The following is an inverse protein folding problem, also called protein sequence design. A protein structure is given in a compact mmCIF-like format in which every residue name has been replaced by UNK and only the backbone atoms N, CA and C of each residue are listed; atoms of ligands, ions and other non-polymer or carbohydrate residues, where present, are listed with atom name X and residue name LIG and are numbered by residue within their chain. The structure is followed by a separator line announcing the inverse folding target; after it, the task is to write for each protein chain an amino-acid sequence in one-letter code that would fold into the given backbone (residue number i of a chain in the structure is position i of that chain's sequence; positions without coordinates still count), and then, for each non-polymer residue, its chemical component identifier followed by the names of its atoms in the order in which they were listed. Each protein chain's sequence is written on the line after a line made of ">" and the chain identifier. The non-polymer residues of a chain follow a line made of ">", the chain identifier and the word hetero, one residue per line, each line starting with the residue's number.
data_IF_933739901114
#
_entry.id   IF_933739901114
#
_cell.length_a   1.000
_cell.length_b   1.000
_cell.length_c   1.000
_cell.angle_alpha   90.00
_cell.angle_beta   90.00
_cell.angle_gamma   90.00
#
_symmetry.space_group_name_H-M   'P 1'
#
loop_
_entity.id
_entity.type
_entity.pdbx_description
1 polymer ?
#
# COMPACT_ATOMS: atom_id res chain seq x y z
N UNK A 1 -4.50 1.83 8.14
CA UNK A 1 -4.05 2.76 7.34
C UNK A 1 -4.45 4.59 7.29
N UNK A 2 -6.10 4.47 7.73
CA UNK A 2 -6.55 5.63 7.16
C UNK A 2 -6.03 7.51 8.14
N UNK A 3 -5.16 6.87 9.36
CA UNK A 3 -4.51 7.92 9.84
C UNK A 3 -3.34 8.32 9.28
N UNK A 4 -2.48 7.17 8.76
CA UNK A 4 -1.25 7.96 7.95
C UNK A 4 -1.58 8.38 6.65
N UNK A 5 -2.96 7.88 5.94
CA UNK A 5 -3.63 8.04 4.58
C UNK A 5 -3.90 10.06 4.84
N UNK A 6 -4.65 10.06 6.22
CA UNK A 6 -5.05 11.68 6.67
C UNK A 6 -3.51 12.37 6.68
N UNK A 7 -2.33 11.97 7.24
CA UNK A 7 -1.53 12.37 7.79
C UNK A 7 -0.75 12.92 6.55
N UNK A 8 -0.60 11.78 5.56
CA UNK A 8 -0.02 12.51 4.10
C UNK A 8 -0.70 13.74 3.22
N UNK A 9 -2.05 13.81 3.56
CA UNK A 9 -2.52 14.83 2.76
C UNK A 9 -2.41 16.20 4.15
N UNK A 10 -2.74 16.05 5.08
CA UNK A 10 -2.38 17.08 5.95
C UNK A 10 -1.13 17.77 5.85
N UNK A 11 -0.14 16.87 5.62
CA UNK A 11 1.51 17.20 5.43
C UNK A 11 1.35 18.05 3.99
N UNK A 12 0.88 17.76 2.98
CA UNK A 12 0.55 18.45 1.86
C UNK A 12 -0.14 19.91 2.07
N UNK A 13 -0.80 20.17 2.96
CA UNK A 13 -1.42 21.15 3.02
C UNK A 13 -3.25 21.08 3.18
N UNK A 14 -3.34 19.92 3.23
CA UNK A 14 -5.39 19.74 2.93
C UNK A 14 -5.52 19.58 4.28
N UNK A 15 -7.00 20.02 4.45
CA UNK A 15 -8.09 20.06 5.21
C UNK A 15 -8.39 18.70 5.45
N UNK A 16 -8.50 18.03 6.27
CA UNK A 16 -8.85 16.78 6.54
C UNK A 16 -9.92 16.34 7.56
N UNK A 17 -11.02 15.34 6.90
CA UNK A 17 -11.79 14.87 8.65
C UNK A 17 -11.15 12.98 8.65
N UNK A 18 -11.19 12.59 9.77
CA UNK A 18 -11.28 11.39 9.72
C UNK A 18 -12.38 10.63 10.69
N UNK A 19 -13.36 10.55 9.72
CA UNK A 19 -14.14 9.90 10.34
C UNK A 19 -14.31 8.51 11.06
N UNK A 20 -15.01 8.11 12.10
CA UNK A 20 -14.82 6.57 12.35
C UNK A 20 -16.00 6.86 13.54
N UNK A 21 -17.00 5.92 13.61
CA UNK A 21 -18.11 5.52 14.55
C UNK A 21 -17.72 5.55 15.62
N UNK A 22 -16.44 4.94 16.50
CA UNK A 22 -15.94 4.78 17.49
C UNK A 22 -15.21 6.08 17.65
N UNK A 23 -15.33 6.83 19.30
CA UNK A 23 -14.21 7.71 19.66
C UNK A 23 -12.65 6.66 19.63
N UNK A 24 -13.05 5.59 20.58
CA UNK A 24 -11.59 5.12 20.97
C UNK A 24 -10.69 4.92 19.41
N UNK A 25 -11.51 4.71 18.40
CA UNK A 25 -10.68 4.56 16.83
C UNK A 25 -10.31 5.89 16.64
N UNK A 26 -10.65 7.12 16.61
CA UNK A 26 -10.45 8.62 16.41
C UNK A 26 -9.23 9.03 17.34
N UNK A 27 -9.08 8.19 18.71
CA UNK A 27 -8.11 8.75 19.81
C UNK A 27 -7.13 7.90 19.64
N UNK A 28 -7.23 6.82 18.96
CA UNK A 28 -5.83 5.83 18.68
C UNK A 28 -5.40 6.36 17.43
N UNK A 29 -6.22 6.69 16.19
CA UNK A 29 -5.51 7.36 14.68
C UNK A 29 -4.73 8.53 15.80
N UNK A 30 -5.33 9.37 16.42
CA UNK A 30 -4.30 10.76 16.68
C UNK A 30 -3.22 10.48 17.08
N UNK A 31 -3.19 9.32 18.35
CA UNK A 31 -1.57 8.67 18.93
C UNK A 31 -0.75 8.55 17.97
N UNK A 32 -1.44 6.91 16.86
CA UNK A 32 -0.51 6.95 15.93
C UNK A 32 -0.01 8.49 15.13
N UNK A 33 -0.47 9.17 14.61
CA UNK A 33 -0.63 10.42 13.93
C UNK A 33 0.96 11.14 14.79
N UNK A 34 0.89 11.71 16.04
CA UNK A 34 1.82 12.29 16.87
C UNK A 34 2.83 11.36 16.86
N UNK A 35 2.92 9.68 17.21
CA UNK A 35 3.99 9.34 16.51
C UNK A 35 4.51 9.16 15.30
N UNK A 36 4.03 8.75 14.15
CA UNK A 36 4.98 9.40 13.05
C UNK A 36 5.04 10.67 12.90
N UNK A 37 4.37 11.64 13.08
CA UNK A 37 4.77 12.87 13.19
C UNK A 37 6.26 13.37 13.91
N UNK A 38 6.57 12.48 15.47
CA UNK A 38 7.79 12.87 15.98
C UNK A 38 8.64 11.65 15.42
N UNK A 39 9.15 11.04 14.65
CA UNK A 39 9.59 10.28 13.48
C UNK A 39 9.65 10.80 12.60
N UNK A 40 9.17 11.78 11.65
CA UNK A 40 9.69 12.62 10.67
C UNK A 40 10.13 13.69 10.94
N UNK A 41 9.62 14.21 12.01
CA UNK A 41 10.36 15.47 12.60
C UNK A 41 12.02 14.98 13.32
N UNK A 42 12.29 14.23 13.72
CA UNK A 42 13.37 13.92 14.08
C UNK A 42 14.61 12.97 12.90
N UNK A 43 13.55 12.33 11.46
CA UNK A 43 14.33 12.17 10.31
C UNK A 43 14.32 13.89 9.39
N UNK A 44 13.74 14.65 10.18
CA UNK A 44 13.93 15.98 9.05
C UNK A 44 13.34 16.10 7.47
N UNK A 45 12.47 15.21 7.87
CA UNK A 45 11.72 15.67 6.67
C UNK A 45 10.00 16.34 6.71
N UNK A 46 10.21 16.91 7.53
CA UNK A 46 8.87 17.68 7.56
C UNK A 46 9.03 19.51 7.26
N UNK A 47 7.89 20.08 6.38
CA UNK A 47 7.80 21.17 5.64
C UNK A 47 7.78 21.85 6.32
N UNK A 48 6.54 21.69 7.58
CA UNK A 48 5.86 22.56 8.46
C UNK A 48 5.90 21.72 10.09
N UNK A 49 5.58 22.62 11.12
CA UNK A 49 5.92 22.03 12.48
C UNK A 49 4.57 20.73 12.46
N UNK A 50 4.61 19.89 13.65
CA UNK A 50 3.78 19.00 14.00
C UNK A 50 2.68 19.43 14.12
N UNK A 51 2.68 20.83 14.93
CA UNK A 51 1.18 21.19 14.91
C UNK A 51 0.40 21.96 14.27
N UNK A 52 0.98 22.64 13.11
CA UNK A 52 0.51 23.05 11.99
C UNK A 52 -0.15 21.64 10.82
N UNK A 53 0.45 20.72 11.13
CA UNK A 53 -0.22 19.96 10.20
C UNK A 53 -1.18 18.83 10.91
N UNK A 54 -0.95 18.96 12.54
CA UNK A 54 -1.72 18.43 13.51
C UNK A 54 -2.98 19.22 12.97
N UNK A 55 -3.08 20.65 12.84
CA UNK A 55 -4.34 21.77 13.06
C UNK A 55 -5.62 21.51 11.55
N UNK A 56 -4.84 20.96 10.47
CA UNK A 56 -5.54 20.40 9.26
C UNK A 56 -6.38 19.07 9.48
N UNK A 57 -5.99 18.64 10.53
CA UNK A 57 -6.76 17.23 10.53
C UNK A 57 -8.06 17.53 11.80
N UNK A 58 -9.25 17.58 11.30
CA UNK A 58 -10.17 17.41 11.79
C UNK A 58 -10.56 15.76 12.46
N UNK A 59 -11.87 15.35 13.40
CA UNK A 59 -12.64 14.33 13.62
C UNK A 59 -14.29 14.14 13.73
N UNK A 60 -14.58 13.66 13.13
CA UNK A 60 -16.08 13.25 13.38
C UNK A 60 -16.28 11.73 13.48
N UNK A 61 -17.48 11.77 14.11
CA UNK A 61 -17.77 10.18 14.36
C UNK A 61 -19.27 10.56 13.39
N UNK A 62 -19.72 11.05 12.69
CA UNK A 62 -20.71 11.78 11.56
C UNK A 62 -20.15 11.43 10.56
N UNK A 63 -20.33 10.32 9.78
CA UNK A 63 -19.41 10.22 8.55
C UNK A 63 -20.46 10.76 7.00
N UNK A 64 -21.77 10.89 7.27
CA UNK A 64 -22.41 12.31 6.63
C UNK A 64 -21.97 13.79 6.84
N UNK A 65 -21.58 14.49 7.69
CA UNK A 65 -21.34 15.40 8.50
C UNK A 65 -19.65 15.45 7.39
N UNK A 66 -18.89 14.66 7.70
CA UNK A 66 -17.68 14.79 7.29
C UNK A 66 -17.55 15.04 6.16
N UNK A 67 -18.35 14.29 5.18
CA UNK A 67 -18.08 14.44 3.33
C UNK A 67 -18.95 15.83 2.99
N UNK A 68 -19.09 15.83 3.26
CA UNK A 68 -20.59 17.29 2.77
C UNK A 68 -19.81 18.17 1.75
N UNK A 69 -18.78 18.78 2.33
CA UNK A 69 -17.41 19.23 1.38
C UNK A 69 -16.73 18.78 0.86
N UNK A 70 -16.29 17.55 0.95
CA UNK A 70 -14.87 16.85 0.68
C UNK A 70 -15.12 16.65 -0.79
N UNK A 71 -13.88 17.22 -1.43
CA UNK A 71 -13.50 16.79 -3.20
C UNK A 71 -13.06 15.76 -3.23
N UNK A 72 -12.24 14.72 -2.35
CA UNK A 72 -12.13 13.02 -2.46
C UNK A 72 -12.66 12.41 -1.04
N UNK A 73 -12.88 11.61 -0.85
CA UNK A 73 -13.27 10.31 -0.11
C UNK A 73 -12.39 9.56 -0.09
N UNK A 74 -11.65 9.05 1.20
CA UNK A 74 -10.63 7.70 1.16
C UNK A 74 -11.30 7.03 1.62
N UNK A 75 -12.02 5.80 1.77
CA UNK A 75 -12.34 4.55 2.60
C UNK A 75 -11.13 3.55 2.94
N UNK A 76 -11.45 3.63 4.21
CA UNK A 76 -10.05 2.86 4.52
C UNK A 76 -10.91 2.09 6.24
N UNK A 77 -11.43 1.21 6.09
CA UNK A 77 -12.32 0.29 6.89
C UNK A 77 -11.83 -1.01 7.01
N UNK A 78 -12.34 -2.26 7.10
CA UNK A 78 -12.19 -3.37 7.76
C UNK A 78 -12.00 -3.66 6.42
N UNK A 79 -11.04 -4.83 5.76
CA UNK A 79 -11.44 -5.48 4.52
C UNK A 79 -12.30 -6.29 4.73
N UNK A 80 -13.70 -5.97 4.81
CA UNK A 80 -15.07 -6.69 4.66
C UNK A 80 -15.86 -6.08 3.24
N UNK A 81 -16.52 -6.95 2.71
CA UNK A 81 -16.82 -6.31 1.24
C UNK A 81 -18.10 -5.56 1.82
N UNK A 82 -19.38 -6.52 2.66
CA UNK A 82 -20.52 -5.60 2.74
C UNK A 82 -20.26 -4.61 3.66
N UNK A 83 -19.24 -4.40 4.66
CA UNK A 83 -18.91 -3.20 5.39
C UNK A 83 -18.71 -2.06 4.76
N UNK A 84 -17.61 -2.62 3.29
CA UNK A 84 -16.92 -1.47 2.85
C UNK A 84 -18.30 -0.96 1.81
N UNK A 85 -19.04 -1.45 1.14
CA UNK A 85 -19.88 -1.03 0.41
C UNK A 85 -20.75 -0.48 1.02
N UNK A 86 -21.24 -1.04 2.66
CA UNK A 86 -22.63 0.49 3.18
C UNK A 86 -21.67 1.99 3.62
N UNK A 87 -20.32 1.59 3.58
CA UNK A 87 -19.23 2.91 3.96
C UNK A 87 -19.63 3.59 2.81
N UNK A 88 -19.02 3.15 1.61
CA UNK A 88 -19.17 3.96 0.51
C UNK A 88 -20.35 4.21 -0.09
N UNK A 89 -21.25 3.74 0.15
CA UNK A 89 -23.03 4.16 -0.51
C UNK A 89 -23.38 5.11 0.16
N UNK A 90 -22.93 5.21 1.68
CA UNK A 90 -23.48 6.24 2.43
C UNK A 90 -22.20 7.38 2.26
N UNK A 91 -21.04 7.16 2.17
CA UNK A 91 -20.55 8.52 1.65
C UNK A 91 -20.91 9.22 0.18
N UNK A 92 -21.23 7.95 -0.53
CA UNK A 92 -21.58 8.84 -1.87
C UNK A 92 -22.44 9.76 -1.76
N UNK A 93 -23.92 9.21 -1.15
CA UNK A 93 -25.08 9.62 -1.33
C UNK A 93 -24.70 11.32 -0.52
N UNK A 94 -24.05 11.38 0.74
CA UNK A 94 -23.77 12.77 1.54
C UNK A 94 -22.41 13.24 1.31
N UNK A 95 -21.56 12.68 0.08
CA UNK A 95 -20.48 13.82 -0.80
C UNK A 95 -21.02 14.94 -1.66
N UNK A 96 -20.25 15.66 -1.65
CA UNK A 96 -20.77 16.50 -3.21
C UNK A 96 -20.91 15.67 -4.90
N UNK A 97 -21.48 15.79 -5.52
CA UNK A 97 -21.73 15.16 -7.08
C UNK A 97 -20.63 15.35 -7.69
N UNK A 98 -19.99 15.98 -7.59
CA UNK A 98 -18.22 16.27 -8.44
C UNK A 98 -17.25 15.62 -7.51
N UNK A 99 -17.25 14.88 -6.17
CA UNK A 99 -16.74 14.35 -5.18
C UNK A 99 -16.04 12.69 -6.07
N UNK A 100 -14.44 13.06 -6.13
CA UNK A 100 -14.49 11.44 -6.11
C UNK A 100 -14.01 10.59 -4.50
N UNK A 101 -14.81 9.60 -5.41
CA UNK A 101 -14.97 8.29 -4.00
C UNK A 101 -13.85 7.38 -4.31
N UNK A 102 -13.27 7.13 -3.29
CA UNK A 102 -11.75 6.12 -3.62
C UNK A 102 -12.02 4.83 -2.10
N UNK A 103 -11.44 4.04 -2.53
CA UNK A 103 -11.06 2.91 -1.12
C UNK A 103 -9.31 2.17 -1.38
N UNK A 104 -9.31 2.27 -0.22
CA UNK A 104 -7.97 1.72 0.45
C UNK A 104 -8.03 0.41 0.22
N UNK A 105 -8.78 -0.19 -0.28
CA UNK A 105 -8.96 -1.97 -0.22
C UNK A 105 -7.58 -2.36 -1.02
N UNK A 106 -7.13 -3.82 -0.47
CA UNK A 106 -6.03 -4.05 -1.04
C UNK A 106 -6.21 -5.91 -1.69
N UNK A 107 -7.67 -5.93 -1.53
CA UNK A 107 -7.82 -7.31 -2.04
C UNK A 107 -9.24 -7.74 -2.70
N UNK A 108 -10.39 -6.49 -2.13
CA UNK A 108 -11.47 -6.73 -3.03
C UNK A 108 -11.41 -6.10 -4.34
N UNK A 109 -11.82 -6.80 -5.07
CA UNK A 109 -12.41 -6.13 -6.75
C UNK A 109 -12.76 -4.44 -6.27
N UNK A 110 -12.21 -3.66 -7.29
CA UNK A 110 -13.11 -2.62 -7.34
C UNK A 110 -14.44 -2.84 -7.91
N UNK A 111 -14.86 -3.61 -9.09
CA UNK A 111 -16.15 -3.52 -9.43
C UNK A 111 -16.81 -3.92 -8.79
N UNK A 112 -16.13 -5.00 -7.48
CA UNK A 112 -17.53 -5.67 -6.71
C UNK A 112 -17.92 -4.58 -5.79
N UNK A 113 -16.91 -3.84 -5.06
CA UNK A 113 -17.20 -2.78 -4.55
C UNK A 113 -18.32 -1.64 -4.83
N UNK A 114 -17.91 -1.15 -6.57
CA UNK A 114 -18.77 -0.38 -7.29
C UNK A 114 -19.61 -0.51 -7.17
N UNK A 115 -20.62 -2.25 -7.10
CA UNK A 115 -21.70 -2.70 -7.16
C UNK A 115 -23.02 -2.08 -6.42
N UNK A 116 -22.45 -1.16 -5.25
CA UNK A 116 -23.32 -0.82 -3.95
C UNK A 116 -23.20 0.81 -4.89
N UNK A 117 -22.62 1.28 -5.70
CA UNK A 117 -22.89 2.67 -5.69
C UNK A 117 -23.83 3.12 -6.93
N UNK A 118 -24.51 4.12 -6.59
CA UNK A 118 -25.39 4.80 -7.56
C UNK A 118 -24.48 5.44 -8.96
N UNK A 119 -23.21 6.25 -8.50
CA UNK A 119 -22.51 6.87 -9.80
C UNK A 119 -21.14 6.00 -9.50
N UNK A 120 -20.93 5.01 -10.13
CA UNK A 120 -19.72 4.32 -10.33
C UNK A 120 -18.58 4.83 -10.78
N UNK A 121 -19.15 5.62 -11.86
CA UNK A 121 -18.33 6.49 -12.96
C UNK A 121 -16.82 7.78 -11.66
N UNK A 122 -17.67 8.11 -11.04
CA UNK A 122 -16.76 8.78 -9.83
C UNK A 122 -15.91 8.08 -8.70
N UNK A 123 -15.94 6.38 -8.45
CA UNK A 123 -15.24 5.83 -7.90
C UNK A 123 -13.99 5.08 -8.27
N UNK A 124 -13.00 4.58 -7.83
CA UNK A 124 -12.05 4.01 -7.90
C UNK A 124 -11.13 3.62 -6.51
N UNK A 125 -10.53 2.78 -6.79
CA UNK A 125 -8.95 2.17 -6.15
C UNK A 125 -8.07 3.51 -5.65
N UNK A 126 -7.80 3.75 -4.49
CA UNK A 126 -6.37 3.69 -3.88
C UNK A 126 -5.83 3.52 -3.46
N UNK A 127 -5.21 2.10 -3.49
CA UNK A 127 -4.55 1.54 -2.96
C UNK A 127 -2.82 1.56 -2.07
N UNK A 128 -3.06 2.04 -0.85
CA UNK A 128 -1.81 2.58 0.09
C UNK A 128 -1.17 1.63 0.46
N UNK A 129 0.44 1.78 0.93
CA UNK A 129 0.99 0.50 1.32
C UNK A 129 1.70 1.08 2.46
N UNK A 130 1.40 0.17 3.91
CA UNK A 130 2.27 0.10 5.18
C UNK A 130 3.27 0.13 5.28
N UNK A 131 3.76 1.39 6.09
CA UNK A 131 3.15 2.97 6.61
C UNK A 131 2.80 3.82 5.24
N UNK A 132 1.73 3.66 5.01
CA UNK A 132 1.49 4.81 3.99
C UNK A 132 2.45 6.58 4.14
N UNK A 133 2.54 6.60 5.04
CA UNK A 133 2.92 8.02 5.26
C UNK A 133 5.21 7.78 4.78
N UNK A 134 5.28 7.08 4.46
CA UNK A 134 6.78 6.56 4.27
C UNK A 134 6.99 5.76 2.97
N UNK A 135 5.79 4.66 2.64
CA UNK A 135 6.49 4.12 1.62
C UNK A 135 5.27 5.01 0.22
N UNK A 136 6.11 5.23 -0.80
CA UNK A 136 5.87 6.14 -1.71
C UNK A 136 4.80 6.05 -2.73
N UNK A 137 4.36 4.73 -2.97
CA UNK A 137 3.81 3.84 -3.69
C UNK A 137 2.62 3.62 -3.57
N UNK A 138 1.68 4.14 -4.37
CA UNK A 138 0.23 4.13 -4.44
C UNK A 138 -0.20 3.53 -5.59
N UNK A 139 -1.12 2.80 -5.54
CA UNK A 139 -1.58 2.29 -6.58
C UNK A 139 -3.60 2.77 -7.27
N UNK A 140 -3.29 3.61 -7.93
CA UNK A 140 -4.64 3.62 -8.32
C UNK A 140 -5.53 2.83 -9.33
N UNK A 141 -6.54 2.17 -8.97
CA UNK A 141 -7.13 1.36 -9.94
C UNK A 141 -8.83 1.61 -10.52
N UNK A 142 -8.87 1.46 -11.49
CA UNK A 142 -9.67 1.52 -12.42
C UNK A 142 -10.56 0.09 -12.46
N UNK A 143 -11.79 0.30 -12.20
CA UNK A 143 -13.07 -0.69 -12.13
C UNK A 143 -13.25 -0.26 -13.44
N UNK A 144 -14.16 -1.44 -13.68
CA UNK A 144 -15.02 -1.34 -15.10
C UNK A 144 -16.11 0.41 -15.69
N UNK A 145 -16.68 0.77 -14.24
CA UNK A 145 -16.94 1.96 -14.70
C UNK A 145 -16.38 3.15 -14.30
N UNK A 146 -15.52 3.43 -14.10
CA UNK A 146 -14.12 4.26 -13.44
C UNK A 146 -14.20 5.53 -14.29
N UNK A 147 -14.74 6.60 -14.52
CA UNK A 147 -14.18 7.48 -15.34
C UNK A 147 -12.70 7.50 -15.71
N UNK A 148 -11.83 7.66 -16.86
CA UNK A 148 -10.60 7.93 -17.11
C UNK A 148 -10.15 9.72 -16.54
N UNK A 149 -11.21 10.49 -15.99
CA UNK A 149 -11.00 11.78 -15.63
C UNK A 149 -10.92 11.46 -14.09
N UNK A 150 -11.22 10.93 -13.51
CA UNK A 150 -11.04 10.24 -11.98
C UNK A 150 -9.96 9.44 -11.75
N UNK A 151 -9.71 8.86 -12.54
CA UNK A 151 -8.01 8.27 -12.10
C UNK A 151 -7.55 9.18 -12.69
N UNK A 152 -7.56 9.86 -13.54
CA UNK A 152 -5.87 11.29 -13.76
C UNK A 152 -6.04 11.90 -12.68
N UNK A 153 -7.34 12.43 -11.86
CA UNK A 153 -7.15 13.24 -10.54
C UNK A 153 -6.53 12.44 -9.61
N UNK A 154 -6.91 11.39 -8.96
CA UNK A 154 -6.28 10.05 -7.94
C UNK A 154 -4.74 10.41 -8.54
N UNK A 155 -4.38 10.02 -9.75
CA UNK A 155 -3.01 10.06 -10.12
C UNK A 155 -2.24 11.38 -9.83
N UNK A 156 -2.89 12.79 -10.15
CA UNK A 156 -2.52 14.15 -10.03
C UNK A 156 -2.53 14.53 -8.39
N UNK A 157 -3.35 14.29 -7.60
CA UNK A 157 -3.47 14.00 -6.21
C UNK A 157 -2.30 13.24 -5.39
N UNK A 158 -2.15 11.97 -5.95
CA UNK A 158 -1.15 11.25 -5.20
C UNK A 158 0.55 11.92 -5.40
N UNK A 159 0.47 12.37 -6.57
CA UNK A 159 1.33 12.93 -6.67
C UNK A 159 2.05 14.42 -6.47
N UNK A 160 1.02 14.77 -6.02
CA UNK A 160 1.27 16.10 -5.13
C UNK A 160 1.52 16.30 -3.67
N UNK A 161 1.12 14.47 -2.83
CA UNK A 161 1.96 14.59 -1.89
C UNK A 161 3.11 13.74 -2.08
N UNK A 162 3.15 13.82 -2.82
CA UNK A 162 5.22 13.13 -3.06
C UNK A 162 5.07 11.47 -3.06
N UNK A 163 3.70 11.20 -3.88
CA UNK A 163 3.99 9.56 -3.83
C UNK A 163 4.43 9.24 -4.96
N UNK A 164 4.70 7.94 -5.56
CA UNK A 164 4.93 7.40 -6.60
C UNK A 164 3.69 6.77 -7.13
N UNK A 165 2.66 7.77 -7.75
CA UNK A 165 1.35 6.93 -8.14
C UNK A 165 1.43 6.03 -9.68
N UNK A 166 1.19 4.90 -9.91
CA UNK A 166 0.86 3.84 -10.44
C UNK A 166 -1.23 3.57 -11.11
N UNK A 167 -0.75 3.94 -12.58
CA UNK A 167 -2.49 3.89 -12.64
C UNK A 167 -2.38 2.28 -13.10
N UNK A 168 -3.07 1.50 -12.56
CA UNK A 168 -3.58 0.20 -12.68
C UNK A 168 -5.28 0.37 -13.71
N UNK A 169 -4.85 0.01 -15.11
CA UNK A 169 -5.92 0.26 -15.89
C UNK A 169 -7.22 -1.09 -15.96
N UNK A 170 -7.15 -1.74 -15.40
CA UNK A 170 -7.62 -2.78 -15.45
C UNK A 170 -8.06 -3.59 -13.91
N UNK A 171 -9.29 -3.74 -13.33
CA UNK A 171 -9.13 -4.18 -11.90
C UNK A 171 -8.94 -5.50 -11.93
N UNK A 172 -8.03 -6.43 -11.17
CA UNK A 172 -7.45 -7.73 -11.55
C UNK A 172 -7.43 -7.86 -9.73
N UNK A 173 -7.33 -9.25 -9.90
CA UNK A 173 -7.31 -9.41 -8.05
C UNK A 173 -5.71 -8.96 -7.29
N UNK A 174 -5.47 -8.66 -6.45
CA UNK A 174 -4.60 -8.16 -6.07
C UNK A 174 -3.60 -7.00 -6.73
N UNK A 175 -4.28 -6.27 -7.77
CA UNK A 175 -3.58 -5.73 -8.91
C UNK A 175 -2.02 -5.67 -9.15
N UNK A 176 -1.64 -4.78 -9.19
CA UNK A 176 -0.44 -5.18 -9.38
C UNK A 176 0.77 -5.47 -8.77
N UNK A 177 1.09 -4.57 -7.08
CA UNK A 177 1.95 -4.80 -6.39
C UNK A 177 1.83 -6.43 -5.65
N UNK A 178 0.55 -6.18 -5.47
CA UNK A 178 0.60 -7.72 -4.20
C UNK A 178 0.71 -8.86 -5.46
N UNK A 179 -0.05 -9.06 -6.48
CA UNK A 179 0.70 -10.18 -7.40
C UNK A 179 1.95 -10.64 -7.40
N UNK A 180 2.76 -9.75 -8.20
CA UNK A 180 4.10 -9.57 -7.70
C UNK A 180 4.69 -9.95 -6.38
N UNK A 181 4.48 -9.18 -5.42
CA UNK A 181 4.83 -10.17 -3.71
C UNK A 181 4.80 -11.27 -3.82
N UNK A 182 3.37 -11.51 -3.91
CA UNK A 182 2.61 -13.14 -3.45
C UNK A 182 2.97 -14.23 -4.93
N UNK A 183 3.33 -13.92 -5.83
CA UNK A 183 4.60 -14.51 -6.90
C UNK A 183 6.13 -14.95 -6.02
N UNK A 184 6.49 -14.06 -5.45
CA UNK A 184 8.32 -14.30 -5.11
C UNK A 184 7.76 -14.50 -3.62
N UNK A 185 6.74 -15.09 -2.70
CA UNK A 185 5.92 -15.32 -1.35
C UNK A 185 5.89 -17.26 -2.15
N UNK A 186 5.16 -17.40 -3.09
CA UNK A 186 4.72 -18.56 -3.12
C UNK A 186 6.35 -19.44 -3.55
N UNK A 187 6.88 -19.14 -4.43
CA UNK A 187 8.53 -19.28 -4.80
C UNK A 187 9.28 -19.67 -3.55
N UNK A 188 9.45 -18.51 -2.82
CA UNK A 188 10.40 -18.48 -1.40
C UNK A 188 9.31 -19.25 -0.41
N UNK A 189 8.11 -19.70 -0.43
CA UNK A 189 7.76 -20.73 0.67
C UNK A 189 8.74 -22.41 0.19
N UNK A 190 7.81 -22.51 -1.72
CA UNK A 190 8.31 -23.63 -2.05
C UNK A 190 9.99 -24.13 -1.72
N UNK A 191 10.79 -23.11 -1.70
CA UNK A 191 12.27 -23.36 -1.51
C UNK A 191 12.41 -23.79 -0.40
N UNK A 192 11.79 -23.02 0.58
CA UNK A 192 12.07 -23.58 2.40
C UNK A 192 11.07 -25.32 2.35
N UNK A 193 10.05 -24.98 1.92
CA UNK A 193 9.53 -26.33 2.54
C UNK A 193 9.77 -27.76 1.82
N UNK A 194 10.93 -27.22 0.43
CA UNK A 194 11.28 -27.82 -0.43
C UNK A 194 13.14 -28.42 0.60
N UNK A 195 13.38 -27.97 1.29
CA UNK A 195 14.52 -27.85 2.28
C UNK A 195 15.96 -27.40 1.75
N UNK A 196 15.56 -26.86 0.49
CA UNK A 196 16.51 -25.45 0.11
C UNK A 196 17.69 -24.72 0.37
N UNK A 197 16.69 -23.91 1.69
CA UNK A 197 17.11 -23.21 2.43
C UNK A 197 16.30 -22.79 3.49
N UNK A 198 16.74 -21.72 4.40
CA UNK A 198 15.50 -21.53 5.71
C UNK A 198 14.94 -20.44 4.76
N UNK A 199 14.41 -19.53 6.11
CA UNK A 199 13.42 -18.64 5.94
C UNK A 199 14.23 -16.85 6.22
N UNK A 200 15.78 -16.99 6.59
CA UNK A 200 16.46 -16.42 6.86
C UNK A 200 17.25 -16.00 5.68
N UNK A 201 17.63 -17.04 5.26
CA UNK A 201 18.63 -17.12 3.69
C UNK A 201 17.57 -16.13 2.86
N UNK A 202 16.25 -16.66 2.93
CA UNK A 202 15.53 -16.80 1.74
C UNK A 202 15.45 -14.91 1.76
N UNK A 203 15.00 -14.13 2.86
CA UNK A 203 15.38 -12.91 3.54
C UNK A 203 16.34 -11.99 3.05
N UNK A 204 17.77 -12.90 3.52
CA UNK A 204 18.69 -12.52 3.20
C UNK A 204 19.09 -12.38 1.43
N UNK A 205 18.61 -12.79 0.36
CA UNK A 205 19.13 -13.17 -1.01
C UNK A 205 18.02 -11.78 -1.47
N UNK A 206 16.48 -11.75 -0.81
CA UNK A 206 15.84 -10.51 -0.97
C UNK A 206 16.84 -8.95 -0.57
N UNK A 207 16.95 -8.96 0.36
CA UNK A 207 17.25 -7.82 0.74
C UNK A 207 18.91 -7.45 0.09
N UNK A 208 19.58 -8.05 0.34
CA UNK A 208 20.99 -8.02 -0.19
C UNK A 208 21.19 -8.19 -1.58
N UNK A 209 20.47 -8.69 -2.53
CA UNK A 209 20.10 -9.34 -4.11
C UNK A 209 19.58 -8.48 -4.42
N UNK A 210 17.91 -9.14 -4.85
CA UNK A 210 17.26 -8.29 -5.45
C UNK A 210 16.44 -6.96 -4.71
N UNK A 211 15.71 -7.25 -3.73
CA UNK A 211 16.02 -5.79 -3.25
C UNK A 211 16.45 -4.52 -3.59
N UNK A 212 18.15 -4.52 -2.96
CA UNK A 212 18.88 -3.30 -3.66
C UNK A 212 19.09 -2.96 -4.82
N UNK A 213 18.88 -3.97 -5.88
CA UNK A 213 19.23 -3.99 -7.39
C UNK A 213 17.61 -3.07 -7.60
N UNK A 214 16.62 -3.48 -7.30
CA UNK A 214 15.02 -2.77 -7.74
C UNK A 214 14.54 -2.33 -6.90
N UNK A 215 15.04 -1.76 -6.03
CA UNK A 215 15.11 0.01 -5.54
C UNK A 215 15.50 0.66 -6.34
N UNK A 216 16.66 0.51 -7.46
CA UNK A 216 17.51 1.33 -8.16
C UNK A 216 16.80 1.23 -9.71
N UNK A 217 16.86 0.23 -10.24
CA UNK A 217 15.97 -0.06 -11.35
C UNK A 217 15.11 -1.31 -11.30
N UNK A 218 13.90 -1.20 -11.81
CA UNK A 218 12.70 -1.81 -11.93
C UNK A 218 13.46 -3.30 -12.87
N UNK A 219 12.87 -4.25 -12.72
CA UNK A 219 12.71 -5.38 -12.96
C UNK A 219 12.92 -5.69 -14.63
N UNK A 220 12.44 -4.85 -15.11
CA UNK A 220 12.55 -4.79 -16.71
C UNK A 220 13.27 -4.03 -17.69
N UNK A 221 13.88 -2.77 -16.81
CA UNK A 221 14.91 -2.37 -16.70
C UNK A 221 16.14 -2.82 -16.64
N UNK A 222 16.25 -3.88 -15.54
CA UNK A 222 17.15 -4.62 -15.41
C UNK A 222 17.28 -5.86 -16.55
N UNK A 223 16.41 -6.22 -17.10
CA UNK A 223 16.32 -7.49 -17.96
C UNK A 223 16.91 -6.46 -19.54
N UNK A 224 16.72 -5.22 -19.40
CA UNK A 224 17.45 -4.30 -20.89
C UNK A 224 18.75 -4.18 -20.27
N UNK A 225 19.07 -4.13 -19.63
CA UNK A 225 20.13 -3.78 -18.65
C UNK A 225 21.16 -5.42 -19.35
N UNK A 226 20.91 -6.42 -18.67
CA UNK A 226 21.20 -7.51 -19.02
C UNK A 226 21.00 -7.85 -20.45
N UNK A 227 20.52 -7.75 -21.02
CA UNK A 227 20.12 -8.87 -22.29
C UNK A 227 18.77 -9.35 -22.69
N UNK A 228 17.71 -9.18 -23.42
CA UNK A 228 16.78 -9.99 -23.43
C UNK A 228 16.73 -11.32 -24.05
N UNK A 229 18.02 -11.58 -25.16
CA UNK A 229 18.49 -13.37 -25.25
C UNK A 229 19.18 -14.15 -23.81
N UNK A 230 20.00 -13.20 -22.95
CA UNK A 230 19.55 -13.96 -21.72
C UNK A 230 18.50 -14.17 -21.23
N UNK A 231 17.71 -13.45 -20.66
CA UNK A 231 16.53 -13.64 -20.23
C UNK A 231 15.69 -14.69 -20.66
N UNK A 232 15.87 -14.85 -22.28
CA UNK A 232 15.09 -15.54 -22.98
C UNK A 232 15.73 -17.26 -22.16
N UNK A 233 17.15 -16.95 -22.72
CA UNK A 233 17.45 -18.66 -22.64
C UNK A 233 17.35 -18.59 -20.69
N UNK A 234 17.07 -18.23 -19.76
CA UNK A 234 17.03 -18.10 -18.74
C UNK A 234 15.59 -18.86 -18.12
N UNK A 235 14.75 -18.07 -18.42
CA UNK A 235 13.42 -17.97 -18.50
C UNK A 235 13.17 -19.51 -18.83
N UNK A 236 12.91 -19.80 -20.17
CA UNK A 236 13.21 -20.99 -20.85
C UNK A 236 13.27 -22.08 -19.76
N UNK A 237 14.56 -22.34 -19.30
CA UNK A 237 14.98 -23.43 -17.98
C UNK A 237 14.17 -23.47 -16.90
N UNK A 238 13.95 -22.02 -16.61
CA UNK A 238 13.66 -21.72 -14.82
C UNK A 238 11.82 -21.55 -15.02
N UNK A 239 11.30 -21.45 -16.04
CA UNK A 239 10.22 -21.06 -15.59
C UNK A 239 9.15 -22.86 -15.20
N UNK A 240 9.70 -23.39 -15.86
CA UNK A 240 9.04 -24.91 -15.60
C UNK A 240 9.94 -25.09 -14.42
N UNK A 241 10.19 -24.86 -13.60
CA UNK A 241 10.99 -25.60 -12.34
C UNK A 241 10.03 -24.33 -11.35
N UNK A 242 9.82 -23.17 -11.24
CA UNK A 242 9.15 -22.56 -10.57
C UNK A 242 7.61 -23.04 -10.16
N UNK A 243 7.62 -22.75 -8.93
CA UNK A 243 6.51 -23.05 -7.66
C UNK A 243 4.83 -23.01 -8.78
N UNK A 244 4.36 -23.79 -8.90
CA UNK A 244 2.95 -23.38 -9.35
C UNK A 244 1.66 -23.43 -8.45
N UNK A 245 1.67 -23.39 -7.05
CA UNK A 245 0.66 -24.16 -6.02
C UNK A 245 -0.41 -22.79 -6.06
N UNK A 246 -1.99 -23.54 -6.49
CA UNK A 246 -2.97 -22.87 -6.08
C UNK A 246 -2.88 -22.14 -4.23
N UNK A 247 -2.80 -23.23 -3.63
CA UNK A 247 -3.37 -22.92 -1.77
C UNK A 247 -1.48 -22.26 -1.24
N UNK A 248 -2.23 -21.57 -0.21
CA UNK A 248 -1.17 -21.23 0.65
C UNK A 248 -0.15 -22.11 1.22
N UNK A 249 0.93 -21.85 1.20
CA UNK A 249 1.87 -22.70 2.06
C UNK A 249 2.08 -23.63 3.32
N UNK A 250 1.79 -24.52 3.08
CA UNK A 250 1.32 -25.78 4.45
C UNK A 250 1.85 -25.40 5.62
N UNK A 251 2.82 -24.84 5.80
CA UNK A 251 4.32 -24.27 7.23
C UNK A 251 3.27 -22.95 7.65
N UNK A 252 2.41 -21.79 6.67
CA UNK A 252 2.03 -20.59 6.67
C UNK A 252 0.36 -21.24 8.13
N UNK A 253 -0.01 -22.27 6.76
CA UNK A 253 -1.23 -22.29 7.31
C UNK A 253 -1.40 -22.57 8.87
N UNK A 254 -0.15 -23.76 8.77
CA UNK A 254 -0.13 -24.90 10.25
C UNK A 254 -0.12 -23.71 11.19
N UNK A 255 0.68 -22.61 11.32
CA UNK A 255 1.28 -21.24 12.03
C UNK A 255 -0.54 -20.67 12.67
N UNK A 256 -1.36 -20.27 10.92
CA UNK A 256 -2.67 -19.70 11.62
C UNK A 256 -3.66 -20.80 12.07
N UNK A 257 -3.33 -21.87 11.87
CA UNK A 257 -4.34 -22.79 12.56
C UNK A 257 -3.90 -23.01 14.18
N UNK A 258 -2.80 -22.98 14.88
CA UNK A 258 -2.00 -23.12 15.55
C UNK A 258 -2.11 -21.70 16.46
N UNK A 259 -2.44 -20.45 16.14
CA UNK A 259 -2.72 -18.93 16.58
C UNK A 259 -1.46 -18.09 16.46
N UNK A 260 -0.13 -18.91 15.86
CA UNK A 260 0.89 -18.03 15.61
C UNK A 260 1.00 -16.98 14.76
N UNK A 261 0.41 -15.47 14.42
CA UNK A 261 0.29 -15.07 14.20
C UNK A 261 1.39 -14.20 13.40
N UNK A 262 2.49 -14.14 13.92
CA UNK A 262 3.29 -13.47 13.65
C UNK A 262 4.05 -12.66 14.87
N UNK A 263 4.73 -11.31 14.18
CA UNK A 263 4.61 -10.69 15.91
C UNK A 263 2.99 -10.21 16.36
N UNK A 264 2.41 -10.04 15.86
CA UNK A 264 0.77 -9.86 16.44
C UNK A 264 0.57 -10.56 17.83
N UNK A 265 1.15 -11.88 17.34
CA UNK A 265 0.40 -12.80 18.60
C UNK A 265 2.16 -13.61 19.70
N UNK A 266 3.20 -12.54 18.99
CA UNK A 266 4.46 -12.94 19.31
C UNK A 266 5.34 -14.41 19.27
N UNK A 267 4.84 -14.72 18.04
CA UNK A 267 4.98 -16.08 17.64
C UNK A 267 4.67 -16.38 16.03
N UNK A 268 5.44 -17.07 15.24
CA UNK A 268 5.43 -17.36 14.04
C UNK A 268 6.82 -18.02 12.88
N UNK A 269 6.79 -17.48 11.61
CA UNK A 269 8.05 -18.26 10.78
C UNK A 269 9.34 -17.95 11.58
N UNK A 270 9.87 -17.36 12.55
CA UNK A 270 10.99 -17.40 13.45
C UNK A 270 10.90 -18.07 14.51
N UNK A 271 9.58 -18.70 14.73
CA UNK A 271 9.38 -18.97 16.48
C UNK A 271 8.83 -17.85 17.27
N UNK A 272 9.18 -17.81 18.35
CA UNK A 272 9.12 -16.72 19.62
C UNK A 272 10.21 -15.49 19.19
N UNK A 273 8.78 -14.00 18.79
CA UNK A 273 9.11 -13.01 18.75
C UNK A 273 9.61 -12.58 20.38
N UNK A 274 10.73 -11.69 20.47
CA UNK A 274 11.33 -10.68 21.68
C UNK A 274 10.46 -9.09 21.08
N UNK A 275 9.75 -8.48 21.95
CA UNK A 275 9.31 -7.13 21.85
C UNK A 275 10.37 -6.42 20.98
N UNK A 276 11.70 -6.13 21.67
CA UNK A 276 12.74 -5.09 21.55
C UNK A 276 13.26 -5.54 20.16
N UNK A 277 13.11 -6.52 19.70
CA UNK A 277 13.71 -7.19 18.17
C UNK A 277 12.39 -7.06 17.06
N UNK A 278 11.37 -7.24 17.64
CA UNK A 278 10.18 -6.42 16.60
C UNK A 278 10.14 -4.85 16.63
N UNK A 279 10.65 -4.38 17.62
CA UNK A 279 11.06 -2.74 17.72
C UNK A 279 12.10 -2.44 16.61
N UNK A 280 13.12 -3.18 16.85
CA UNK A 280 14.24 -2.81 16.11
C UNK A 280 14.02 -3.12 14.52
N UNK A 281 13.24 -4.17 14.52
CA UNK A 281 12.61 -4.78 12.78
C UNK A 281 12.14 -3.62 12.24
N UNK A 282 11.32 -2.80 12.96
CA UNK A 282 10.19 -1.85 13.00
C UNK A 282 11.27 -0.30 12.51
N UNK A 283 12.31 -0.03 13.65
CA UNK A 283 13.11 0.56 13.53
C UNK A 283 13.97 0.88 11.95
N UNK A 284 14.74 -0.25 11.76
CA UNK A 284 15.34 -0.41 10.27
C UNK A 284 14.06 -0.68 9.28
N UNK A 285 12.99 -0.48 9.23
CA UNK A 285 12.38 -0.55 7.99
C UNK A 285 11.91 0.45 7.82
N UNK A 286 11.92 1.40 8.77
CA UNK A 286 11.51 3.14 8.69
C UNK A 286 12.76 3.61 8.72
N UNK A 287 13.91 3.39 9.15
CA UNK A 287 15.04 3.77 8.36
C UNK A 287 15.57 3.77 6.93
N UNK A 288 15.32 2.87 6.18
CA UNK A 288 15.48 2.23 4.97
C UNK A 288 14.64 3.00 4.15
N UNK A 289 13.30 2.74 4.44
CA UNK A 289 12.32 3.57 3.77
C UNK A 289 12.34 4.99 3.72
N UNK A 290 12.78 5.80 4.84
CA UNK A 290 13.30 7.34 5.02
C UNK A 290 14.55 7.85 4.23
N UNK A 291 15.52 6.85 4.09
CA UNK A 291 16.90 7.02 3.43
C UNK A 291 16.73 6.77 1.75
N UNK A 292 15.64 5.76 1.27
CA UNK A 292 15.03 5.55 -0.13
C UNK A 292 14.11 7.34 -0.47
N UNK A 293 13.20 8.04 0.28
CA UNK A 293 12.73 8.98 0.24
C UNK A 293 13.53 9.84 0.19
N UNK A 294 14.72 10.32 0.80
CA UNK A 294 16.25 11.34 0.75
C UNK A 294 16.62 10.75 -1.04
N UNK A 295 16.74 10.02 -1.18
CA UNK A 295 17.69 9.53 -2.16
C UNK A 295 16.23 9.49 -3.81
N UNK A 296 15.21 9.32 -3.48
CA UNK A 296 14.37 9.88 -4.44
C UNK A 296 13.79 11.32 -4.60
N UNK A 297 14.20 12.33 -4.07
CA UNK A 297 14.11 13.44 -4.50
C UNK A 297 14.69 14.34 -5.48
N UNK A 298 16.12 13.53 -6.07
CA UNK A 298 16.36 13.85 -7.62
C UNK A 298 14.99 13.03 -8.64
N UNK A 299 15.14 14.23 -9.67
CA UNK A 299 14.32 13.80 -10.71
C UNK A 299 14.77 12.80 -11.49
N UNK A 300 14.55 11.65 -11.43
CA UNK A 300 14.55 10.66 -12.64
C UNK A 300 14.39 11.02 -14.42
N UNK A 301 15.17 11.04 -14.95
CA UNK A 301 14.38 11.79 -16.12
C UNK A 301 14.69 10.39 -16.67
N UNK A 302 13.23 9.90 -17.17
CA UNK A 302 12.66 8.83 -17.55
C UNK A 302 12.96 8.93 -18.81
N UNK A 303 13.41 7.62 -19.11
CA UNK A 303 13.79 7.88 -20.69
C UNK A 303 12.16 8.24 -21.38
N UNK A 304 11.98 8.71 -22.81
CA UNK A 304 10.78 8.94 -23.36
C UNK A 304 10.22 7.25 -23.76
N UNK A 305 8.92 7.01 -23.68
CA UNK A 305 8.33 5.92 -23.74
C UNK A 305 8.42 6.02 -25.04
N UNK A 306 8.59 5.08 -26.16
CA UNK A 306 8.49 4.63 -27.72
C UNK A 306 7.58 4.98 -27.72
N UNK A 307 7.30 6.07 -28.86
CA UNK A 307 6.15 6.42 -29.44
C UNK A 307 5.71 5.15 -30.68
N UNK A 308 4.89 4.65 -29.92
CA UNK A 308 4.26 3.33 -30.81
C UNK A 308 3.40 3.56 -31.80
#
# INVERSE_FOLDING_TARGET
>A
MGSGIALCFARAGSAVTLASRRAATLDAARVRIDRSLAQLATAGVLHASAAEITSRIASSRDLDAAVQGAELVVESVVEDLAVKQDVLARAERSAPPDAVIATDTSSIRIDELAAALSRPERFAGMHWFNPPELVPLVEVVSGAATELGVAERLVAWAGALGKRPVHVRRDVEGFIANRIQYAVFREAFALVEAGVCDYADVDEVIKAGLGARWAAVGPFESLDLAGLDIYQAVASRLYPALATDSEPARSATALVAAGDLGCKTGRGLYGAYDPDAVSALVRRRTAVLLALERLAGEPERTPAAPSG
#
